data_IF_479678305665
#
_entry.id   IF_479678305665
#
_cell.length_a   1.000
_cell.length_b   1.000
_cell.length_c   1.000
_cell.angle_alpha   90.00
_cell.angle_beta   90.00
_cell.angle_gamma   90.00
#
_symmetry.space_group_name_H-M   'P 1'
#
loop_
_entity.id
_entity.type
_entity.pdbx_description
1 polymer ?
#
# COMPACT_ATOMS: atom_id res chain seq x y z
N UNK A 1 -23.87 0.89 -4.32
CA UNK A 1 -23.53 2.17 -4.27
C UNK A 1 -22.18 1.96 -2.82
N UNK A 2 -21.03 2.49 -3.49
CA UNK A 2 -19.96 3.06 -2.40
C UNK A 2 -20.21 3.89 -1.30
N UNK A 3 -19.56 3.82 -0.32
CA UNK A 3 -19.77 5.03 0.63
C UNK A 3 -19.42 6.19 0.27
N UNK A 4 -18.36 6.39 -0.75
CA UNK A 4 -17.98 7.54 -1.54
C UNK A 4 -19.02 8.12 -2.60
N UNK A 5 -20.20 7.09 -2.49
CA UNK A 5 -21.50 7.53 -3.77
C UNK A 5 -20.94 6.98 -5.21
N UNK A 6 -19.99 6.21 -4.87
CA UNK A 6 -19.40 5.39 -6.26
C UNK A 6 -20.27 4.52 -6.73
N UNK A 7 -19.78 3.97 -8.28
CA UNK A 7 -20.38 2.33 -7.92
C UNK A 7 -19.43 1.40 -8.36
N UNK A 8 -19.64 0.38 -7.28
CA UNK A 8 -18.94 -0.86 -7.29
C UNK A 8 -18.88 -1.68 -8.06
N UNK A 9 -18.27 -2.35 -8.68
CA UNK A 9 -18.16 -3.04 -9.32
C UNK A 9 -17.82 -4.45 -8.86
N UNK A 10 -18.28 -5.95 -8.72
CA UNK A 10 -17.91 -7.14 -7.84
C UNK A 10 -17.49 -8.05 -9.37
N UNK A 11 -16.28 -8.45 -9.39
CA UNK A 11 -15.64 -9.24 -10.25
C UNK A 11 -15.36 -10.81 -9.30
N UNK A 12 -16.24 -11.66 -9.83
CA UNK A 12 -16.03 -13.17 -8.94
C UNK A 12 -15.60 -14.31 -10.10
N UNK A 13 -15.11 -15.13 -9.54
CA UNK A 13 -14.98 -15.95 -10.37
C UNK A 13 -13.57 -16.86 -10.63
N UNK A 14 -12.71 -17.49 -11.69
CA UNK A 14 -11.71 -17.78 -12.09
C UNK A 14 -11.43 -16.59 -12.65
N UNK A 15 -10.13 -16.06 -12.20
CA UNK A 15 -8.98 -15.03 -13.09
C UNK A 15 -9.95 -14.09 -12.83
N UNK A 16 -9.99 -13.54 -11.69
CA UNK A 16 -11.29 -12.01 -11.49
C UNK A 16 -10.31 -11.16 -11.67
N UNK A 17 -9.10 -11.28 -10.97
CA UNK A 17 -7.50 -10.20 -10.95
C UNK A 17 -7.96 -9.70 -12.60
N UNK A 18 -7.05 -10.80 -13.43
CA UNK A 18 -7.04 -9.95 -14.74
C UNK A 18 -8.44 -9.69 -15.37
N UNK A 19 -9.68 -10.39 -14.92
CA UNK A 19 -10.58 -9.86 -15.53
C UNK A 19 -10.96 -8.46 -15.19
N UNK A 20 -10.62 -8.04 -13.85
CA UNK A 20 -11.52 -6.62 -13.32
C UNK A 20 -9.91 -5.71 -13.46
N UNK A 21 -8.56 -5.74 -14.10
CA UNK A 21 -7.76 -5.59 -14.63
C UNK A 21 -8.44 -4.79 -16.41
N UNK A 22 -8.56 -5.99 -16.68
CA UNK A 22 -9.46 -5.71 -18.17
C UNK A 22 -10.59 -4.71 -18.31
N UNK A 23 -10.79 -4.64 -16.99
CA UNK A 23 -12.56 -4.31 -17.23
C UNK A 23 -12.14 -2.72 -16.64
N UNK A 24 -11.55 -2.37 -15.80
CA UNK A 24 -10.92 -0.74 -15.39
C UNK A 24 -10.22 -0.24 -16.78
N UNK A 25 -9.22 -1.08 -17.49
CA UNK A 25 -8.81 -0.32 -18.41
C UNK A 25 -10.00 0.15 -19.44
N UNK A 26 -10.66 -1.01 -20.06
CA UNK A 26 -11.84 -0.64 -20.96
C UNK A 26 -12.82 0.79 -20.31
N UNK A 27 -12.91 0.40 -18.78
CA UNK A 27 -13.12 1.98 -18.58
C UNK A 27 -12.63 3.43 -18.33
N UNK A 28 -11.44 3.28 -17.92
CA UNK A 28 -10.54 4.08 -18.14
C UNK A 28 -10.66 5.07 -19.81
N UNK A 29 -10.55 4.06 -20.84
CA UNK A 29 -11.03 4.19 -22.20
C UNK A 29 -11.93 4.82 -22.16
N UNK A 30 -13.34 4.06 -22.04
CA UNK A 30 -14.46 4.74 -22.42
C UNK A 30 -15.07 5.72 -21.70
N UNK A 31 -14.50 5.98 -19.94
CA UNK A 31 -14.72 7.03 -19.58
C UNK A 31 -14.01 8.18 -19.08
N UNK A 32 -12.56 8.60 -19.75
CA UNK A 32 -11.72 9.04 -20.70
C UNK A 32 -12.13 10.61 -20.26
N UNK A 33 -12.11 10.96 -18.15
CA UNK A 33 -12.33 12.43 -19.02
C UNK A 33 -13.68 12.56 -17.70
N UNK A 34 -14.24 12.27 -17.94
CA UNK A 34 -16.02 11.89 -16.94
C UNK A 34 -15.89 11.44 -15.61
N UNK A 35 -14.73 10.47 -15.39
CA UNK A 35 -15.07 10.01 -14.26
C UNK A 35 -13.67 9.07 -13.50
N UNK A 36 -13.04 8.82 -12.64
CA UNK A 36 -12.23 8.40 -12.08
C UNK A 36 -12.80 6.73 -11.62
N UNK A 37 -12.18 6.24 -12.27
CA UNK A 37 -11.77 4.61 -12.22
C UNK A 37 -10.72 4.20 -11.18
N UNK A 38 -11.14 3.49 -10.15
CA UNK A 38 -10.55 2.74 -9.16
C UNK A 38 -10.58 1.42 -9.07
N UNK A 39 -9.20 0.71 -9.13
CA UNK A 39 -9.48 -0.58 -8.57
C UNK A 39 -9.29 -1.29 -7.22
N UNK A 40 -10.27 -0.99 -6.76
CA UNK A 40 -10.27 -1.28 -4.76
C UNK A 40 -9.71 -2.90 -4.54
N UNK A 41 -8.36 -2.77 -4.65
CA UNK A 41 -8.29 -4.37 -3.78
C UNK A 41 -7.34 -4.46 -2.32
N UNK A 42 -7.84 -4.99 -1.46
CA UNK A 42 -7.28 -5.50 -0.21
C UNK A 42 -5.89 -4.94 -0.01
N UNK A 43 -5.64 -4.16 0.80
CA UNK A 43 -3.84 -3.22 0.82
C UNK A 43 -3.58 -3.81 2.59
N UNK A 44 -2.35 -4.05 2.70
CA UNK A 44 -1.70 -4.32 3.91
C UNK A 44 -0.52 -3.39 4.23
N UNK A 45 -0.29 -2.60 5.50
CA UNK A 45 0.58 -1.64 5.63
C UNK A 45 1.70 -2.55 6.32
N UNK A 46 3.03 -1.96 5.71
CA UNK A 46 4.11 -2.58 6.03
C UNK A 46 5.57 -1.42 6.04
N UNK A 47 6.03 -1.40 7.18
CA UNK A 47 7.50 -0.56 7.73
C UNK A 47 9.25 -0.90 7.24
N UNK A 48 9.43 -0.31 6.56
CA UNK A 48 11.03 -0.36 6.24
C UNK A 48 11.66 0.10 7.10
N UNK A 49 13.09 -0.24 7.23
CA UNK A 49 13.26 0.09 8.60
C UNK A 49 15.14 -0.09 7.87
N UNK A 50 15.86 0.75 8.07
CA UNK A 50 17.81 0.51 7.87
C UNK A 50 17.87 1.01 6.52
N UNK A 51 16.96 2.19 6.06
CA UNK A 51 17.02 3.07 4.92
C UNK A 51 18.60 4.10 5.01
N UNK A 52 19.70 3.85 4.12
CA UNK A 52 20.79 5.13 4.06
C UNK A 52 19.92 6.16 4.11
N UNK A 53 20.77 7.87 4.09
CA UNK A 53 20.45 8.88 4.01
C UNK A 53 20.16 9.47 2.25
N UNK A 54 20.97 8.46 1.38
CA UNK A 54 20.74 8.73 0.30
C UNK A 54 19.40 8.47 -0.42
N UNK A 55 18.51 7.36 0.21
CA UNK A 55 17.40 6.68 -0.40
C UNK A 55 16.37 7.12 -0.36
N UNK A 56 15.69 7.64 -1.77
CA UNK A 56 14.45 8.37 -2.16
C UNK A 56 13.54 7.17 -1.64
N UNK A 57 12.10 8.37 -1.52
CA UNK A 57 11.04 7.23 -1.40
C UNK A 57 11.00 6.67 -3.16
N UNK A 58 11.32 7.17 -4.13
CA UNK A 58 11.48 6.54 -5.62
C UNK A 58 12.27 5.21 -5.56
N UNK A 59 13.26 5.58 -4.97
CA UNK A 59 14.17 4.17 -4.75
C UNK A 59 13.42 3.18 -4.21
N UNK A 60 12.82 3.20 -3.00
CA UNK A 60 11.95 2.07 -1.91
C UNK A 60 11.05 1.28 -2.89
N UNK A 61 9.89 2.69 -4.03
CA UNK A 61 9.16 2.09 -4.51
C UNK A 61 8.86 1.33 -5.67
N UNK A 62 10.65 1.74 -6.23
CA UNK A 62 11.14 0.79 -7.62
C UNK A 62 11.47 -0.30 -7.18
N UNK A 63 12.89 -0.56 -5.91
CA UNK A 63 12.80 -1.73 -5.35
C UNK A 63 11.92 -2.91 -4.74
N UNK A 64 10.29 -2.03 -4.14
CA UNK A 64 9.40 -2.97 -3.72
C UNK A 64 8.74 -3.21 -4.94
N UNK A 65 8.56 -2.85 -5.83
CA UNK A 65 7.87 -2.98 -6.98
C UNK A 65 8.73 -4.38 -7.95
N UNK A 66 9.72 -4.08 -7.91
CA UNK A 66 10.84 -5.50 -8.76
C UNK A 66 10.81 -6.61 -8.15
N UNK A 67 10.37 -6.67 -6.99
CA UNK A 67 10.56 -7.81 -6.35
C UNK A 67 8.93 -8.11 -5.91
N UNK A 68 8.09 -7.35 -5.45
CA UNK A 68 6.85 -7.76 -5.89
C UNK A 68 6.13 -8.02 -7.16
N UNK A 69 6.45 -7.76 -8.57
CA UNK A 69 6.42 -7.91 -9.61
C UNK A 69 4.62 -6.92 -9.59
N UNK A 70 4.54 -6.06 -8.96
CA UNK A 70 3.23 -4.95 -8.96
C UNK A 70 3.72 -3.55 -9.40
N UNK A 71 2.50 -3.15 -10.20
CA UNK A 71 2.50 -1.73 -10.87
C UNK A 71 3.21 -0.75 -9.76
N UNK A 72 3.85 0.48 -9.82
CA UNK A 72 3.98 1.27 -8.53
C UNK A 72 3.30 1.93 -8.14
N UNK A 73 2.13 2.46 -9.13
CA UNK A 73 0.78 3.10 -8.67
C UNK A 73 0.35 2.16 -7.77
N UNK A 74 -0.15 1.27 -7.37
CA UNK A 74 -0.35 -0.06 -6.36
C UNK A 74 -0.03 0.25 -5.15
N UNK A 75 1.11 1.05 -4.76
CA UNK A 75 2.36 0.74 -3.70
C UNK A 75 2.12 2.74 -3.20
N UNK A 76 1.58 3.15 -2.25
CA UNK A 76 1.60 4.13 -1.68
C UNK A 76 2.96 4.35 -0.68
N UNK A 77 3.65 5.51 -0.97
CA UNK A 77 4.69 5.74 0.43
C UNK A 77 4.46 6.76 1.01
N UNK A 78 5.15 6.31 2.34
CA UNK A 78 5.34 7.52 3.58
C UNK A 78 6.33 8.44 3.18
N UNK A 79 6.54 9.36 4.05
CA UNK A 79 8.23 10.27 3.90
C UNK A 79 9.29 9.18 4.45
N UNK A 80 10.45 9.01 4.30
CA UNK A 80 11.58 8.40 4.68
C UNK A 80 11.81 9.58 5.71
N UNK A 81 11.52 8.66 6.92
CA UNK A 81 12.04 9.07 8.75
C UNK A 81 13.33 9.05 8.81
N UNK A 82 14.11 9.42 9.05
CA UNK A 82 15.53 9.43 9.76
C UNK A 82 15.22 8.94 11.30
N UNK A 83 15.90 8.32 11.97
CA UNK A 83 16.10 7.79 12.81
C UNK A 83 17.36 8.08 13.94
N UNK A 84 17.42 8.73 14.70
CA UNK A 84 18.21 8.97 15.61
C UNK A 84 19.68 7.77 15.41
N UNK A 85 19.66 6.58 15.18
CA UNK A 85 20.73 6.14 14.57
C UNK A 85 21.03 6.36 13.68
N UNK A 86 21.16 7.12 12.65
CA UNK A 86 21.53 7.31 11.44
C UNK A 86 21.02 6.84 10.45
N UNK A 87 19.89 5.45 10.49
CA UNK A 87 19.19 5.02 9.44
C UNK A 87 17.72 5.01 9.31
N UNK A 88 17.29 5.47 8.07
CA UNK A 88 15.78 6.05 7.99
C UNK A 88 14.81 4.53 8.11
N UNK A 89 13.77 5.52 7.72
CA UNK A 89 12.55 4.73 8.00
C UNK A 89 11.37 4.96 7.45
N UNK A 90 10.32 3.94 6.41
CA UNK A 90 9.35 4.31 5.29
C UNK A 90 8.28 3.53 6.08
N UNK A 91 7.22 4.14 5.89
CA UNK A 91 5.97 3.11 5.72
C UNK A 91 5.44 3.24 4.40
N UNK A 92 5.13 2.00 3.86
CA UNK A 92 4.34 1.79 2.58
C UNK A 92 3.03 1.01 2.95
N UNK A 93 2.17 1.37 1.62
CA UNK A 93 1.17 0.33 1.73
C UNK A 93 0.67 0.14 0.48
N UNK A 94 0.50 -1.00 0.36
CA UNK A 94 0.34 -2.06 -0.91
C UNK A 94 -0.61 -3.14 -0.96
N UNK A 95 -0.50 -4.02 -2.00
CA UNK A 95 -1.71 -4.88 -1.70
C UNK A 95 -1.39 -6.10 -0.86
N UNK A 96 -2.04 -6.86 -0.61
CA UNK A 96 -2.18 -7.62 0.64
C UNK A 96 -0.76 -8.78 0.09
N UNK A 97 -0.55 -9.72 -1.10
CA UNK A 97 0.12 -9.87 -1.99
C UNK A 97 0.94 -9.55 -1.93
N UNK A 98 1.59 -8.72 -1.92
CA UNK A 98 2.91 -7.93 -2.05
C UNK A 98 3.54 -7.72 -0.60
N UNK A 99 2.79 -7.35 0.47
CA UNK A 99 3.26 -7.34 1.48
C UNK A 99 3.66 -8.67 1.88
N UNK A 100 3.06 -9.88 1.73
CA UNK A 100 3.34 -11.08 2.13
C UNK A 100 4.76 -11.61 1.57
N UNK A 101 4.63 -11.66 0.25
CA UNK A 101 6.29 -11.53 -0.34
C UNK A 101 7.52 -10.75 0.06
N UNK A 102 6.97 -9.76 0.80
CA UNK A 102 7.85 -8.60 1.51
C UNK A 102 8.21 -9.19 2.52
N UNK A 103 7.21 -9.26 3.48
CA UNK A 103 7.45 -10.14 4.99
C UNK A 103 8.80 -11.45 4.88
N UNK A 104 8.31 -12.26 3.31
CA UNK A 104 8.93 -13.71 3.36
C UNK A 104 10.56 -13.30 3.14
N UNK A 105 10.50 -12.09 2.02
CA UNK A 105 11.98 -11.92 1.94
C UNK A 105 12.62 -10.87 3.10
N UNK A 106 13.60 -12.08 3.91
CA UNK A 106 14.04 -11.68 5.02
C UNK A 106 14.96 -10.30 4.72
N UNK A 107 14.63 -9.61 4.68
CA UNK A 107 15.36 -8.19 4.34
C UNK A 107 15.47 -7.41 2.85
N UNK A 108 15.18 -6.20 2.35
CA UNK A 108 15.54 -5.87 1.35
C UNK A 108 16.87 -5.20 0.92
N UNK A 109 17.33 -5.44 0.31
CA UNK A 109 18.71 -4.65 -0.44
C UNK A 109 18.12 -3.25 -1.34
N UNK A 110 17.86 -2.35 -0.88
CA UNK A 110 18.02 -0.70 -1.20
C UNK A 110 19.31 -0.15 -0.74
N UNK A 111 19.43 1.05 -1.92
CA UNK A 111 21.08 1.68 -1.87
C UNK A 111 21.87 0.72 -1.31
N UNK A 112 22.90 1.02 -0.47
CA UNK A 112 23.97 0.14 0.43
C UNK A 112 23.77 -0.36 1.99
N UNK A 113 22.55 -0.64 2.22
CA UNK A 113 21.62 -0.82 2.98
C UNK A 113 20.87 -2.35 2.82
N UNK A 114 20.58 -3.17 4.08
CA UNK A 114 19.40 -4.31 3.89
C UNK A 114 18.82 -3.67 4.58
N UNK A 115 17.77 -3.49 4.17
CA UNK A 115 16.58 -2.62 5.41
C UNK A 115 15.97 -3.80 5.69
N UNK A 116 15.36 -4.03 6.93
CA UNK A 116 14.60 -5.11 7.33
C UNK A 116 12.58 -4.72 7.02
N UNK A 117 12.20 -5.96 7.10
CA UNK A 117 10.79 -5.42 6.21
C UNK A 117 10.28 -6.22 7.36
N UNK A 118 9.05 -4.78 8.23
CA UNK A 118 7.89 -5.32 9.21
C UNK A 118 6.32 -5.01 8.35
N UNK A 119 5.25 -6.31 8.81
CA UNK A 119 4.32 -5.90 8.50
C UNK A 119 3.79 -5.10 9.43
N UNK A 120 2.78 -4.48 9.19
CA UNK A 120 2.12 -3.94 10.01
C UNK A 120 0.88 -4.36 10.84
N UNK A 121 0.59 -4.96 11.76
CA UNK A 121 -0.95 -5.46 12.19
C UNK A 121 -2.10 -3.93 11.29
N UNK A 122 -3.14 -4.72 11.68
CA UNK A 122 -4.56 -3.41 11.37
C UNK A 122 -4.27 -2.43 12.66
N UNK A 123 -4.32 -1.58 11.70
CA UNK A 123 -4.27 -0.14 12.85
C UNK A 123 -5.64 -0.01 12.88
N UNK A 124 -6.44 -0.21 14.60
CA UNK A 124 -7.70 -0.12 14.91
C UNK A 124 -7.71 1.06 15.00
N UNK A 125 -9.03 1.95 14.60
CA UNK A 125 -9.60 3.26 15.04
C UNK A 125 -9.25 3.50 16.33
N UNK A 126 -8.45 4.75 16.47
CA UNK A 126 -8.58 5.12 17.43
C UNK A 126 -9.15 6.28 17.58
N UNK A 127 -10.13 6.10 18.85
CA UNK A 127 -10.92 7.16 19.08
C UNK A 127 -10.06 8.64 20.01
N UNK A 128 -10.43 9.59 18.60
CA UNK A 128 -9.63 10.79 19.69
C UNK A 128 -10.12 11.49 20.77
N UNK A 129 -10.94 11.03 21.50
CA UNK A 129 -12.30 11.80 22.64
C UNK A 129 -11.16 10.70 23.81
N UNK A 130 -11.09 9.46 23.75
CA UNK A 130 -11.13 8.39 24.96
C UNK A 130 -9.69 7.61 24.80
N UNK A 131 -8.99 8.01 23.74
CA UNK A 131 -7.87 6.95 23.39
C UNK A 131 -8.27 5.82 23.23
N UNK A 132 -9.01 5.29 23.23
CA UNK A 132 -9.40 3.61 23.14
C UNK A 132 -9.64 3.11 21.90
N UNK A 133 -9.39 1.86 21.64
CA UNK A 133 -9.50 1.28 20.08
C UNK A 133 -10.48 0.53 19.79
N UNK A 134 -11.00 0.61 18.43
CA UNK A 134 -12.31 0.28 18.20
C UNK A 134 -13.51 0.74 17.96
N UNK A 135 -13.64 2.12 18.17
CA UNK A 135 -14.68 3.06 18.02
C UNK A 135 -14.16 4.20 17.05
N UNK A 136 -15.29 5.22 16.54
CA UNK A 136 -14.65 6.79 16.39
C UNK A 136 -15.19 7.34 17.03
N UNK A 137 -15.07 8.82 17.68
CA UNK A 137 -15.55 9.55 18.58
C UNK A 137 -17.05 9.99 18.25
N UNK A 138 -17.95 9.63 16.84
CA UNK A 138 -19.05 9.20 16.72
C UNK A 138 -19.70 8.66 17.27
N UNK A 139 -18.79 7.58 17.71
CA UNK A 139 -19.95 6.56 18.60
C UNK A 139 -18.84 6.28 20.04
N UNK A 140 -18.75 7.67 20.46
CA UNK A 140 -17.60 7.93 22.04
C UNK A 140 -18.96 8.48 22.62
#
# INVERSE_FOLDING_TARGET
RARNSGILFEITGNGAKAKAESFARDLEDALSGDAVVARPTKKAEVRIVGLDDSVTKGAVRQAVSSIAKCPPEDIQTGVVRQSSGGLGAIWLRCPLEVAHKLSEANGLQIGWTRAAVSLLGECPTQCYRCLDFGHMAVDC
#
